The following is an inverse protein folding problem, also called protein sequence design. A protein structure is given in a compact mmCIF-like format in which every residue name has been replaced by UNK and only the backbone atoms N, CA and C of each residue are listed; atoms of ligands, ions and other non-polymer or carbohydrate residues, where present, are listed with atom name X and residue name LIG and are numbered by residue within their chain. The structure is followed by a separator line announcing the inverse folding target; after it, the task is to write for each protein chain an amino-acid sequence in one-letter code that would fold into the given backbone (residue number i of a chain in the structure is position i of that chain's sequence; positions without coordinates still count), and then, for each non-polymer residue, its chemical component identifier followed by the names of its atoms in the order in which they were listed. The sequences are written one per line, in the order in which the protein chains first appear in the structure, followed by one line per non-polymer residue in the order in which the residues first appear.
data_IF_709477302453
#
_entry.id   IF_709477302453
#
_cell.length_a   1.000
_cell.length_b   1.000
_cell.length_c   1.000
_cell.angle_alpha   90.00
_cell.angle_beta   90.00
_cell.angle_gamma   90.00
#
_symmetry.space_group_name_H-M   'P 1'
#
loop_
_entity.id
_entity.type
_entity.pdbx_description
1 polymer ?
#
# COMPACT_ATOMS: atom_id res chain seq x y z
N UNK A 1 -30.42 -30.14 -23.81
CA UNK A 1 -30.46 -28.98 -22.47
C UNK A 1 -30.10 -27.66 -23.67
N UNK A 2 -30.66 -26.56 -23.45
CA UNK A 2 -30.52 -25.31 -24.00
C UNK A 2 -29.58 -24.27 -23.05
N UNK A 3 -28.31 -23.84 -23.59
CA UNK A 3 -27.99 -23.13 -23.06
C UNK A 3 -28.22 -21.90 -22.96
N UNK A 4 -28.78 -21.55 -21.76
CA UNK A 4 -29.51 -20.62 -21.53
C UNK A 4 -28.54 -19.12 -21.08
N UNK A 5 -28.04 -18.25 -22.44
CA UNK A 5 -27.11 -17.64 -23.02
C UNK A 5 -28.18 -16.29 -23.07
N UNK A 6 -28.05 -15.34 -22.11
CA UNK A 6 -28.66 -13.96 -22.30
C UNK A 6 -30.09 -13.68 -21.91
N UNK A 7 -30.32 -14.27 -20.92
CA UNK A 7 -31.30 -14.17 -20.31
C UNK A 7 -30.91 -13.22 -18.73
N UNK A 8 -30.44 -11.82 -18.83
CA UNK A 8 -30.10 -11.52 -17.51
C UNK A 8 -29.20 -9.98 -17.64
N UNK A 9 -28.40 -10.05 -19.08
CA UNK A 9 -27.76 -8.45 -19.56
C UNK A 9 -28.50 -7.87 -20.70
N UNK A 10 -28.55 -6.58 -19.90
CA UNK A 10 -28.78 -5.76 -21.58
C UNK A 10 -27.72 -5.42 -22.46
N UNK A 11 -26.73 -6.03 -22.41
CA UNK A 11 -25.67 -5.92 -23.24
C UNK A 11 -24.34 -6.72 -22.42
N UNK A 12 -23.27 -7.28 -23.24
CA UNK A 12 -22.61 -8.11 -22.73
C UNK A 12 -21.01 -6.77 -23.48
N UNK A 13 -20.37 -6.96 -22.96
CA UNK A 13 -19.35 -6.06 -23.00
C UNK A 13 -17.59 -6.96 -22.71
N UNK A 14 -16.62 -6.23 -23.18
CA UNK A 14 -15.21 -7.06 -22.13
C UNK A 14 -15.34 -6.65 -20.92
N UNK A 15 -14.39 -7.34 -20.08
CA UNK A 15 -14.53 -7.48 -18.78
C UNK A 15 -13.09 -6.19 -18.46
N UNK A 16 -12.39 -5.79 -18.99
CA UNK A 16 -11.59 -4.89 -19.08
C UNK A 16 -12.31 -3.63 -19.39
N UNK A 17 -13.37 -3.78 -20.36
CA UNK A 17 -14.21 -1.95 -20.81
C UNK A 17 -15.28 -2.07 -19.65
N UNK A 18 -15.88 -2.85 -19.22
CA UNK A 18 -16.66 -2.65 -17.57
C UNK A 18 -16.16 -2.67 -16.55
N UNK A 19 -15.28 -3.49 -16.21
CA UNK A 19 -13.79 -2.75 -15.05
C UNK A 19 -13.38 -1.05 -15.11
N UNK A 20 -12.81 -0.63 -16.28
CA UNK A 20 -12.60 0.84 -17.01
C UNK A 20 -13.61 1.70 -16.27
N UNK A 21 -15.29 1.36 -16.92
CA UNK A 21 -16.91 2.23 -16.80
C UNK A 21 -16.56 1.93 -15.11
N UNK A 22 -16.22 0.74 -14.54
CA UNK A 22 -16.16 1.00 -13.15
C UNK A 22 -15.48 1.56 -12.50
N UNK A 23 -14.16 1.79 -12.18
CA UNK A 23 -13.76 2.45 -11.98
C UNK A 23 -13.55 3.74 -12.00
N UNK A 24 -14.24 4.38 -13.76
CA UNK A 24 -14.66 5.67 -13.51
C UNK A 24 -16.05 6.41 -13.41
N UNK A 25 -16.38 5.71 -12.88
CA UNK A 25 -17.75 6.25 -12.10
C UNK A 25 -17.49 5.90 -10.52
N UNK A 26 -17.28 5.16 -9.79
CA UNK A 26 -16.79 5.00 -8.47
C UNK A 26 -16.22 6.33 -7.91
N UNK A 27 -17.14 6.91 -7.43
CA UNK A 27 -16.65 8.28 -6.70
C UNK A 27 -16.28 7.65 -4.80
N UNK A 28 -14.52 7.68 -4.93
CA UNK A 28 -14.18 6.70 -3.76
C UNK A 28 -13.74 8.28 -3.08
N UNK A 29 -14.19 8.38 -1.36
CA UNK A 29 -14.26 9.82 -0.43
C UNK A 29 -14.12 8.71 0.66
N UNK A 30 -13.06 8.56 0.90
CA UNK A 30 -12.64 7.49 2.38
C UNK A 30 -13.18 8.44 3.39
N UNK A 31 -13.14 7.60 4.69
CA UNK A 31 -12.67 8.43 5.78
C UNK A 31 -11.76 7.49 6.05
N UNK A 32 -11.58 8.02 7.03
CA UNK A 32 -10.13 7.43 7.97
C UNK A 32 -10.45 7.70 9.89
N UNK A 33 -9.51 6.67 10.13
CA UNK A 33 -9.80 6.28 11.69
C UNK A 33 -8.41 6.09 12.35
N UNK A 34 -8.06 6.73 13.39
CA UNK A 34 -7.36 6.36 14.24
C UNK A 34 -7.18 4.76 14.60
N UNK A 35 -6.09 4.00 14.50
CA UNK A 35 -6.09 2.53 14.61
C UNK A 35 -4.90 1.59 15.50
N UNK A 36 -5.03 0.93 16.58
CA UNK A 36 -3.68 0.70 17.37
C UNK A 36 -3.01 -0.43 16.50
N UNK A 37 -1.49 -0.17 16.36
CA UNK A 37 -0.74 -1.03 15.60
C UNK A 37 -0.97 -2.27 15.19
N UNK A 38 -1.43 -3.29 16.56
CA UNK A 38 -1.62 -4.84 16.28
C UNK A 38 -3.03 -4.63 14.95
N UNK A 39 -3.70 -3.89 15.16
CA UNK A 39 -4.90 -3.60 14.56
C UNK A 39 -4.70 -3.17 13.15
N UNK A 40 -3.90 -2.84 12.34
CA UNK A 40 -3.27 -1.76 11.60
C UNK A 40 -3.15 -2.62 10.45
N UNK A 41 -2.90 -4.41 10.30
CA UNK A 41 -2.92 -5.04 9.46
C UNK A 41 -3.65 -5.62 8.46
N UNK A 42 -3.66 -5.18 7.17
CA UNK A 42 -4.55 -5.24 5.87
C UNK A 42 -5.00 -4.16 5.87
N UNK A 43 -5.02 -2.66 6.80
CA UNK A 43 -5.44 -1.52 6.35
C UNK A 43 -5.17 -0.56 5.26
N UNK A 44 -5.47 0.58 4.92
CA UNK A 44 -4.34 1.34 3.44
C UNK A 44 -4.62 2.52 4.56
N UNK A 45 -2.94 3.01 4.83
CA UNK A 45 -2.73 4.45 5.26
C UNK A 45 -3.61 5.94 4.44
N UNK A 46 -4.09 6.66 5.69
CA UNK A 46 -4.86 7.87 4.83
C UNK A 46 -3.68 8.65 4.57
N UNK A 47 -2.94 8.73 5.20
CA UNK A 47 -1.46 9.84 4.77
C UNK A 47 0.04 8.78 4.95
N UNK A 48 0.80 10.29 4.47
CA UNK A 48 2.48 9.31 4.41
C UNK A 48 3.00 9.26 5.88
N UNK A 49 3.73 8.45 5.85
CA UNK A 49 4.05 8.25 7.26
C UNK A 49 5.85 8.37 7.20
N UNK A 50 6.21 9.70 7.47
CA UNK A 50 7.55 10.42 7.66
C UNK A 50 8.35 10.47 8.75
N UNK A 51 9.00 9.72 9.30
CA UNK A 51 9.98 9.31 10.85
C UNK A 51 11.01 11.10 10.58
N UNK A 52 10.24 10.98 11.97
CA UNK A 52 10.37 12.08 12.80
C UNK A 52 12.48 12.50 13.41
N UNK A 53 12.79 11.47 13.01
CA UNK A 53 14.03 11.27 13.96
C UNK A 53 14.83 10.08 12.89
N UNK A 54 16.66 10.53 12.75
CA UNK A 54 17.19 9.64 12.45
C UNK A 54 17.82 8.54 12.70
N UNK A 55 17.59 7.02 12.20
CA UNK A 55 18.03 5.85 13.01
C UNK A 55 18.72 5.11 12.50
N UNK A 56 20.08 4.78 12.89
CA UNK A 56 20.46 5.32 14.27
C UNK A 56 20.72 6.98 14.43
N UNK A 57 20.60 7.59 15.68
CA UNK A 57 20.71 8.77 16.06
C UNK A 57 22.05 8.93 16.16
N UNK A 58 23.18 8.24 15.87
CA UNK A 58 24.18 8.85 15.94
C UNK A 58 25.31 7.59 15.38
N UNK A 59 26.43 8.38 14.97
CA UNK A 59 27.36 7.23 14.54
C UNK A 59 27.34 6.14 15.27
N UNK A 60 27.13 4.86 14.36
CA UNK A 60 26.98 3.33 15.36
C UNK A 60 27.83 2.65 14.65
N UNK A 61 29.01 1.95 14.69
CA UNK A 61 29.57 0.82 14.61
C UNK A 61 28.69 -0.57 14.46
N UNK A 62 28.68 -0.96 13.00
CA UNK A 62 28.05 -2.05 12.68
C UNK A 62 28.91 -3.65 13.62
N UNK A 63 30.19 -3.61 14.01
CA UNK A 63 30.64 -4.54 14.49
C UNK A 63 31.19 -4.48 15.10
N UNK A 64 31.98 -5.59 15.79
CA UNK A 64 32.75 -5.18 17.24
C UNK A 64 34.12 -5.40 16.58
N UNK A 65 34.64 -3.95 17.75
CA UNK A 65 35.70 -3.89 17.22
C UNK A 65 36.64 -2.67 17.49
N UNK A 66 37.61 -1.55 17.61
CA UNK A 66 38.41 -0.98 17.81
C UNK A 66 38.48 0.37 16.87
N UNK A 67 37.72 1.66 17.13
CA UNK A 67 37.48 3.00 16.21
C UNK A 67 38.77 3.18 16.09
N UNK A 68 39.40 3.18 14.28
CA UNK A 68 40.74 3.52 14.22
C UNK A 68 40.54 4.97 13.58
N UNK A 69 41.93 5.76 13.36
CA UNK A 69 42.07 6.66 11.87
C UNK A 69 42.21 5.66 11.15
N UNK A 70 41.45 5.89 9.59
CA UNK A 70 41.93 5.28 8.64
C UNK A 70 43.10 5.86 7.84
N UNK A 71 43.58 7.63 8.26
CA UNK A 71 44.48 8.05 7.45
C UNK A 71 45.85 7.20 8.51
N UNK A 72 46.00 6.57 10.01
CA UNK A 72 47.20 6.19 10.57
C UNK A 72 47.37 4.47 10.23
N UNK A 73 46.58 3.96 9.06
CA UNK A 73 46.47 2.65 8.64
C UNK A 73 46.97 2.17 7.28
#
# INVERSE_FOLDING_TARGET
MSYVRGKGFKKTEKASEALNKLKANVKFKPSFEEVLLEDAYGRVLAEDVVSKIDVPNFDKSAMDGYAVIAEDT
#
